data_IF_551343685137
#
_entry.id   IF_551343685137
#
_cell.length_a   1.000
_cell.length_b   1.000
_cell.length_c   1.000
_cell.angle_alpha   90.00
_cell.angle_beta   90.00
_cell.angle_gamma   90.00
#
_symmetry.space_group_name_H-M   'P 1'
#
loop_
_entity.id
_entity.type
_entity.pdbx_description
1 polymer ?
#
# COMPACT_ATOMS: atom_id res chain seq x y z
N UNK A 1 9.13 4.86 15.81
CA UNK A 1 8.81 4.70 14.58
C UNK A 1 7.62 3.29 14.72
N UNK A 2 7.96 2.26 15.07
CA UNK A 2 7.23 0.82 14.95
C UNK A 2 5.74 0.79 16.19
N UNK A 3 6.27 1.51 17.19
CA UNK A 3 5.09 1.51 18.35
C UNK A 3 4.32 2.92 18.14
N UNK A 4 4.87 3.80 17.14
CA UNK A 4 3.88 4.85 16.57
C UNK A 4 2.69 4.86 15.93
N UNK A 5 3.66 4.65 14.61
CA UNK A 5 2.98 3.47 13.43
C UNK A 5 1.22 2.96 13.96
N UNK A 6 1.95 1.72 14.74
CA UNK A 6 0.91 0.83 15.62
C UNK A 6 0.00 1.96 16.08
N UNK A 7 0.27 2.70 17.05
CA UNK A 7 -0.68 3.69 17.66
C UNK A 7 -1.79 4.84 16.71
N UNK A 8 -1.08 4.84 15.43
CA UNK A 8 -1.92 5.66 14.54
C UNK A 8 -2.71 4.38 14.10
N UNK A 9 -2.32 3.65 13.77
CA UNK A 9 -3.07 1.97 13.45
C UNK A 9 -4.67 2.40 13.86
N UNK A 10 -4.35 2.25 15.34
CA UNK A 10 -5.34 1.99 16.56
C UNK A 10 -6.38 3.02 16.36
N UNK A 11 -5.69 4.28 16.76
CA UNK A 11 -6.55 5.29 16.70
C UNK A 11 -7.43 5.57 15.26
N UNK A 12 -6.98 5.27 14.05
CA UNK A 12 -7.60 5.43 12.45
C UNK A 12 -8.66 4.01 12.67
N UNK A 13 -8.26 3.29 13.18
CA UNK A 13 -9.29 1.61 13.49
C UNK A 13 -10.73 2.40 14.58
N UNK A 14 -9.98 2.91 15.30
CA UNK A 14 -12.00 3.66 16.07
C UNK A 14 -12.15 4.50 15.77
N UNK A 15 -11.84 5.43 14.35
CA UNK A 15 -13.20 6.01 14.00
C UNK A 15 -13.00 5.63 12.51
N UNK A 16 -13.14 4.36 11.78
CA UNK A 16 -13.07 4.06 10.62
C UNK A 16 -14.74 3.36 10.69
N UNK A 17 -15.18 3.52 11.77
CA UNK A 17 -16.89 2.26 12.11
C UNK A 17 -17.04 1.44 11.18
N UNK A 18 -16.03 0.49 10.74
CA UNK A 18 -16.31 -0.42 10.34
C UNK A 18 -17.26 -1.42 10.19
N UNK A 19 -18.12 -1.46 10.22
CA UNK A 19 -19.69 -2.41 10.18
C UNK A 19 -19.39 -3.93 9.69
N UNK A 20 -18.55 -4.01 8.70
CA UNK A 20 -18.46 -5.25 7.98
C UNK A 20 -17.32 -5.38 7.93
N UNK A 21 -16.59 -6.22 8.64
CA UNK A 21 -15.02 -6.18 8.22
C UNK A 21 -14.46 -7.73 7.21
N UNK A 22 -15.51 -8.11 7.29
CA UNK A 22 -15.48 -9.99 6.91
C UNK A 22 -15.54 -8.84 4.74
N UNK A 23 -16.10 -8.08 4.49
CA UNK A 23 -15.79 -7.51 3.55
C UNK A 23 -14.58 -6.63 2.82
N UNK A 24 -13.40 -6.44 3.88
CA UNK A 24 -12.02 -6.70 3.64
C UNK A 24 -11.27 -7.50 3.95
N UNK A 25 -11.77 -8.89 3.82
CA UNK A 25 -10.72 -9.77 4.30
C UNK A 25 -10.17 -10.37 3.09
N UNK A 26 -9.17 -10.97 2.97
CA UNK A 26 -8.25 -11.98 1.87
C UNK A 26 -9.78 -12.92 0.90
N UNK A 27 -9.44 -12.49 -0.26
CA UNK A 27 -10.28 -12.93 -1.37
C UNK A 27 -11.56 -12.24 -1.21
N UNK A 28 -11.65 -10.94 -0.34
CA UNK A 28 -13.25 -10.09 -0.83
C UNK A 28 -12.57 -9.08 -1.77
N UNK A 29 -13.60 -8.44 -2.15
CA UNK A 29 -13.50 -7.28 -2.84
C UNK A 29 -12.61 -6.10 -2.38
N UNK A 30 -13.22 -5.62 -1.14
CA UNK A 30 -12.68 -4.75 -0.39
C UNK A 30 -11.28 -4.92 -0.62
N UNK A 31 -10.58 -6.26 -0.22
CA UNK A 31 -9.21 -6.44 0.04
C UNK A 31 -8.81 -6.10 -1.57
N UNK A 32 -9.71 -6.42 -3.33
CA UNK A 32 -9.10 -6.45 -4.34
C UNK A 32 -8.70 -5.02 -4.29
N UNK A 33 -9.74 -3.98 -3.95
CA UNK A 33 -9.29 -2.38 -4.16
C UNK A 33 -8.30 -2.19 -3.46
N UNK A 34 -8.15 -2.27 -2.14
CA UNK A 34 -6.59 -2.03 -1.83
C UNK A 34 -5.60 -2.21 -2.70
N UNK A 35 -5.66 -3.38 -3.11
CA UNK A 35 -4.48 -4.12 -4.07
C UNK A 35 -4.49 -3.07 -5.23
N UNK A 36 -5.38 -2.97 -5.55
CA UNK A 36 -5.37 -2.03 -6.77
C UNK A 36 -4.82 -0.27 -6.60
N UNK A 37 -5.31 -0.01 -5.31
CA UNK A 37 -5.13 1.40 -5.04
C UNK A 37 -3.58 1.15 -4.76
N UNK A 38 -2.80 0.36 -4.45
CA UNK A 38 -2.00 0.30 -4.24
C UNK A 38 -0.71 0.01 -5.43
N UNK A 39 -1.43 -0.71 -6.44
CA UNK A 39 -0.19 -0.83 -7.65
C UNK A 39 -0.67 0.98 -8.90
N UNK A 40 -2.28 1.43 -8.56
CA UNK A 40 -2.07 2.47 -9.05
C UNK A 40 -1.00 3.40 -8.43
N UNK A 41 -1.00 3.67 -7.20
CA UNK A 41 0.41 4.73 -6.80
C UNK A 41 1.39 4.13 -6.91
N UNK A 42 1.67 3.10 -6.65
CA UNK A 42 3.46 2.48 -7.66
C UNK A 42 3.53 3.05 -8.89
N UNK A 43 2.40 2.92 -9.68
CA UNK A 43 3.17 2.94 -11.20
C UNK A 43 2.82 4.90 -11.11
N UNK A 44 2.07 5.68 -10.48
CA UNK A 44 2.03 6.88 -10.55
C UNK A 44 3.30 7.45 -9.69
N UNK A 45 3.93 7.02 -9.02
CA UNK A 45 5.47 7.25 -8.03
C UNK A 45 6.49 7.09 -9.69
N UNK A 46 6.25 5.84 -10.24
CA UNK A 46 7.16 5.71 -11.01
C UNK A 46 7.06 6.43 -12.35
N UNK A 47 6.21 6.56 -13.37
CA UNK A 47 5.84 7.87 -13.91
C UNK A 47 6.06 8.88 -13.76
N UNK A 48 4.99 8.85 -12.79
CA UNK A 48 5.69 10.88 -12.32
C UNK A 48 6.38 11.67 -11.85
N UNK A 49 7.16 10.46 -10.88
CA UNK A 49 7.99 11.25 -10.34
C UNK A 49 9.81 10.95 -10.49
N UNK A 50 9.19 9.83 -10.49
CA UNK A 50 11.12 8.94 -10.88
C UNK A 50 11.67 9.32 -12.57
N UNK A 51 10.37 9.75 -13.56
CA UNK A 51 11.03 10.46 -14.94
C UNK A 51 10.52 11.82 -14.73
N UNK A 52 11.04 12.30 -13.31
CA UNK A 52 10.40 14.05 -13.91
C UNK A 52 11.74 14.86 -13.57
N UNK A 53 11.93 15.51 -14.35
CA UNK A 53 13.59 15.81 -14.42
C UNK A 53 13.98 16.45 -13.40
N UNK A 54 13.15 17.11 -12.55
CA UNK A 54 13.51 18.11 -11.35
C UNK A 54 13.87 16.60 -9.66
N UNK A 55 13.46 15.90 -10.19
CA UNK A 55 13.97 14.27 -9.32
C UNK A 55 14.99 13.96 -10.11
N UNK A 56 15.44 13.55 -11.24
CA UNK A 56 16.34 13.15 -11.56
C UNK A 56 17.34 14.09 -11.57
N UNK A 57 17.59 15.66 -11.34
CA UNK A 57 18.50 16.14 -11.15
C UNK A 57 18.92 16.51 -9.43
N UNK A 58 18.21 16.21 -8.89
CA UNK A 58 18.28 16.20 -7.57
C UNK A 58 18.11 14.61 -6.93
N UNK A 59 19.92 14.06 -6.23
CA UNK A 59 20.21 12.57 -5.62
C UNK A 59 19.19 12.29 -4.46
N UNK A 60 18.79 13.41 -3.73
CA UNK A 60 18.10 13.42 -1.91
C UNK A 60 16.65 12.65 -2.89
N UNK A 61 16.14 14.24 -3.83
CA UNK A 61 15.19 13.80 -4.26
C UNK A 61 14.63 12.47 -4.79
N UNK A 62 15.30 12.07 -5.50
CA UNK A 62 15.37 10.82 -5.93
C UNK A 62 15.75 9.76 -5.54
N UNK A 63 16.63 9.57 -4.42
CA UNK A 63 16.38 8.53 -3.31
C UNK A 63 15.14 8.62 -2.22
N UNK A 64 14.71 9.88 -2.27
CA UNK A 64 13.36 9.73 -1.50
C UNK A 64 11.73 9.50 -2.39
N UNK A 65 11.93 9.58 -3.89
CA UNK A 65 10.95 8.98 -4.58
C UNK A 65 11.20 7.11 -4.93
N UNK A 66 12.37 7.04 -4.76
CA UNK A 66 12.96 5.90 -5.20
C UNK A 66 11.76 4.74 -3.80
N UNK A 67 12.55 5.61 -2.53
CA UNK A 67 11.83 5.04 -1.48
C UNK A 67 10.62 4.50 -1.27
N UNK A 68 9.64 5.59 -1.81
CA UNK A 68 8.35 5.37 -1.87
C UNK A 68 8.23 4.47 -2.73
N UNK A 69 8.41 4.87 -4.03
CA UNK A 69 8.30 3.70 -4.45
C UNK A 69 8.18 2.19 -4.35
N UNK A 70 9.21 2.24 -3.58
CA UNK A 70 9.58 0.95 -3.21
C UNK A 70 8.66 0.38 -1.82
N UNK A 71 8.13 1.34 -1.13
CA UNK A 71 7.38 0.61 -0.01
C UNK A 71 6.13 1.04 -0.59
N UNK A 72 5.41 1.36 -2.08
CA UNK A 72 4.57 1.18 -2.27
C UNK A 72 4.33 -0.20 -2.81
N UNK A 73 4.96 -0.58 -3.86
CA UNK A 73 5.46 -2.51 -3.94
C UNK A 73 5.34 -3.53 -3.11
N UNK A 74 6.48 -2.76 -2.07
CA UNK A 74 6.16 -3.83 -1.05
C UNK A 74 5.00 -4.13 -0.52
N UNK A 75 4.21 -2.98 -0.19
CA UNK A 75 2.70 -3.25 0.35
C UNK A 75 1.53 -3.96 -0.62
N UNK A 76 1.87 -3.55 -2.03
CA UNK A 76 1.00 -4.00 -3.39
C UNK A 76 1.63 -5.71 -3.39
N UNK A 77 2.74 -6.28 -3.01
CA UNK A 77 3.15 -7.52 -2.97
C UNK A 77 2.15 -8.05 -1.69
N UNK A 78 2.56 -7.24 -0.43
CA UNK A 78 2.23 -7.88 0.75
C UNK A 78 0.77 -8.32 0.98
N UNK A 79 -0.26 -7.47 0.05
CA UNK A 79 -1.89 -7.45 -0.05
C UNK A 79 -1.84 -8.35 -1.07
N UNK A 80 -1.51 -8.64 -1.76
CA UNK A 80 -1.40 -9.68 -3.13
C UNK A 80 -1.07 -11.12 -2.35
N UNK A 81 -0.28 -10.89 -2.31
CA UNK A 81 0.45 -12.86 -1.47
C UNK A 81 -0.41 -13.09 -0.36
N UNK A 82 -1.65 -12.14 0.42
CA UNK A 82 -2.87 -12.78 1.35
C UNK A 82 -4.02 -12.34 0.12
N UNK A 83 -4.18 -11.64 -0.78
CA UNK A 83 -5.56 -11.92 -1.26
C UNK A 83 -5.47 -12.70 -2.32
N UNK A 84 -4.23 -13.38 -2.85
CA UNK A 84 -4.79 -14.82 -3.57
C UNK A 84 -4.02 -15.77 -3.47
N UNK A 85 -3.95 -16.17 -1.94
CA UNK A 85 -3.49 -17.15 -1.31
C UNK A 85 -4.73 -18.28 -1.36
N UNK A 86 -4.78 -19.21 -1.88
CA UNK A 86 -6.07 -19.96 -1.43
C UNK A 86 -6.54 -20.15 -0.17
N UNK A 87 -7.90 -20.43 -0.10
CA UNK A 87 -8.44 -20.74 0.94
C UNK A 87 -8.40 -21.91 0.89
N UNK A 88 -7.40 -22.39 2.40
CA UNK A 88 -7.09 -23.99 2.63
C UNK A 88 -8.80 -24.68 2.84
N UNK A 89 -8.95 -25.12 1.54
CA UNK A 89 -10.33 -25.92 1.91
C UNK A 89 -10.21 -27.38 2.87
N UNK A 90 -10.56 -26.95 4.26
CA UNK A 90 -10.59 -28.42 5.45
C UNK A 90 -11.58 -28.53 5.01
#
# INVERSE_FOLDING_TARGET
MAEESEQERLASLAKAEIENAEAFLPGSFGCHEALHAASIMTDAVARNLLEHEAILLDPEFYRLASAAHTALFDLYQAIGAKHLSPVDDD
#
